data_IF_804134913207
#
_entry.id   IF_804134913207
#
_cell.length_a   1.000
_cell.length_b   1.000
_cell.length_c   1.000
_cell.angle_alpha   90.00
_cell.angle_beta   90.00
_cell.angle_gamma   90.00
#
_symmetry.space_group_name_H-M   'P 1'
#
loop_
_entity.id
_entity.type
_entity.pdbx_description
1 polymer ?
#
# COMPACT_ATOMS: atom_id res chain seq x y z
N UNK A 1 -3.35 -9.42 10.12
CA UNK A 1 -1.94 -9.48 10.33
C UNK A 1 -2.06 -11.06 9.23
N UNK A 2 -3.65 -11.83 9.11
CA UNK A 2 -4.29 -13.02 8.10
C UNK A 2 -3.54 -12.75 6.72
N UNK A 3 -4.37 -12.13 6.01
CA UNK A 3 -4.33 -11.53 4.87
C UNK A 3 -2.86 -11.38 4.25
N UNK A 4 -2.11 -10.78 4.80
CA UNK A 4 -0.41 -10.68 4.25
C UNK A 4 -0.02 -11.92 4.44
N UNK A 5 -0.02 -12.34 4.90
CA UNK A 5 0.40 -14.13 5.81
C UNK A 5 -0.03 -14.83 4.63
N UNK A 6 -1.03 -15.20 3.90
CA UNK A 6 -1.82 -15.64 3.54
C UNK A 6 -1.35 -15.63 1.79
N UNK A 7 -1.25 -14.07 1.54
CA UNK A 7 -0.65 -13.58 0.04
C UNK A 7 0.88 -14.19 0.11
N UNK A 8 1.98 -14.23 0.80
CA UNK A 8 3.24 -14.81 0.79
C UNK A 8 3.13 -16.27 0.61
N UNK A 9 2.05 -16.74 0.78
CA UNK A 9 2.31 -18.23 0.70
C UNK A 9 1.43 -19.08 -0.59
N UNK A 10 1.40 -17.52 -1.37
CA UNK A 10 1.31 -17.93 -3.10
C UNK A 10 2.41 -18.54 -3.90
N UNK A 11 2.29 -19.02 -4.76
CA UNK A 11 3.47 -19.55 -5.77
C UNK A 11 3.21 -18.80 -6.92
N UNK A 12 4.64 -18.54 -8.02
CA UNK A 12 3.96 -17.99 -9.49
C UNK A 12 3.55 -18.94 -9.72
N UNK A 13 2.44 -18.42 -10.93
CA UNK A 13 1.36 -18.22 -11.80
C UNK A 13 -0.44 -18.56 -11.14
N UNK A 14 0.03 -18.03 -9.41
CA UNK A 14 -1.12 -18.47 -8.92
C UNK A 14 -2.27 -17.81 -9.40
N UNK A 15 -2.41 -17.15 -10.63
CA UNK A 15 -2.97 -16.49 -10.99
C UNK A 15 -3.94 -17.33 -12.71
N UNK A 16 -2.84 -17.91 -12.70
CA UNK A 16 -3.32 -19.14 -14.30
C UNK A 16 -2.64 -18.48 -15.50
N UNK A 17 -2.05 -17.13 -15.26
CA UNK A 17 -1.72 -15.93 -16.44
C UNK A 17 -0.30 -15.52 -16.07
N UNK A 18 0.12 -15.99 -15.05
CA UNK A 18 1.91 -16.20 -15.03
C UNK A 18 2.06 -15.33 -13.88
N UNK A 19 1.33 -14.79 -13.03
CA UNK A 19 1.72 -13.43 -12.22
C UNK A 19 2.80 -14.01 -11.04
N UNK A 20 3.68 -12.99 -10.66
CA UNK A 20 4.60 -13.45 -10.12
C UNK A 20 4.61 -13.09 -8.40
N UNK A 21 4.81 -14.16 -7.67
CA UNK A 21 4.75 -14.34 -5.97
C UNK A 21 4.74 -12.99 -5.82
N UNK A 22 4.25 -12.58 -4.79
CA UNK A 22 4.75 -11.38 -4.08
C UNK A 22 6.24 -11.68 -2.98
N UNK A 23 7.02 -10.37 -3.57
CA UNK A 23 8.14 -10.71 -3.33
C UNK A 23 8.23 -10.64 -1.28
N UNK A 24 9.80 -11.19 -1.21
CA UNK A 24 9.82 -10.94 0.25
C UNK A 24 10.33 -9.65 0.64
N UNK A 25 10.20 -8.37 -0.57
CA UNK A 25 10.97 -6.72 -0.17
C UNK A 25 9.78 -6.75 0.09
N UNK A 26 8.35 -6.72 -0.54
CA UNK A 26 6.94 -6.27 -0.62
C UNK A 26 6.53 -6.88 0.50
N UNK A 27 6.71 -7.97 0.92
CA UNK A 27 5.77 -8.82 2.20
C UNK A 27 6.45 -7.89 3.47
N UNK A 28 7.28 -7.65 3.01
CA UNK A 28 8.39 -6.85 4.36
C UNK A 28 7.74 -5.12 4.71
N UNK A 29 7.81 -4.61 3.43
CA UNK A 29 7.28 -3.39 3.84
C UNK A 29 6.05 -3.48 4.14
N UNK A 30 5.36 -4.19 3.48
CA UNK A 30 3.45 -4.21 3.96
C UNK A 30 3.08 -4.63 5.15
N UNK A 31 4.11 -5.49 5.79
CA UNK A 31 4.10 -5.77 7.29
C UNK A 31 4.14 -4.63 8.33
N UNK A 32 5.16 -3.78 7.88
CA UNK A 32 5.62 -2.64 8.42
C UNK A 32 4.73 -1.36 8.29
N UNK A 33 3.93 -1.70 7.36
CA UNK A 33 2.27 -0.61 7.06
C UNK A 33 1.47 -0.68 8.26
N UNK A 34 1.23 -2.40 8.12
CA UNK A 34 0.75 -3.04 8.91
C UNK A 34 0.94 -2.64 10.66
N UNK A 35 2.04 -2.51 11.16
CA UNK A 35 2.68 -2.75 12.50
C UNK A 35 2.42 -1.11 13.02
N UNK A 36 2.95 -0.19 11.61
CA UNK A 36 2.73 1.12 12.26
C UNK A 36 1.12 1.31 12.64
N UNK A 37 0.09 0.65 12.35
CA UNK A 37 -1.34 0.82 12.70
C UNK A 37 -2.06 2.09 11.82
N UNK A 38 -1.37 1.71 11.04
CA UNK A 38 -2.26 2.70 9.55
C UNK A 38 -3.46 2.29 9.08
N UNK A 39 -3.64 0.90 8.84
CA UNK A 39 -4.64 0.24 8.53
C UNK A 39 -5.66 -0.26 9.59
N UNK A 40 -5.34 0.40 10.86
CA UNK A 40 -6.29 -0.20 12.30
C UNK A 40 -7.51 0.64 11.97
N UNK A 41 -7.41 1.83 11.44
CA UNK A 41 -9.06 2.65 11.98
C UNK A 41 -10.11 2.14 10.32
N UNK A 42 -9.67 1.82 9.53
CA UNK A 42 -9.94 1.52 8.34
C UNK A 42 -8.99 0.28 7.32
N UNK A 43 -9.69 -1.04 7.64
CA UNK A 43 -8.95 -1.79 7.23
C UNK A 43 -9.06 -1.73 5.62
N UNK A 44 -8.13 -1.77 4.59
CA UNK A 44 -7.81 -2.03 3.05
C UNK A 44 -8.09 -2.77 2.62
N UNK A 45 -8.87 -3.34 2.00
CA UNK A 45 -8.44 -4.30 0.80
C UNK A 45 -6.80 -5.02 0.62
N UNK A 46 -6.81 -5.96 0.50
CA UNK A 46 -5.27 -6.66 0.54
C UNK A 46 -5.27 -7.44 -0.81
N UNK A 47 -4.78 -7.29 -1.72
CA UNK A 47 -4.55 -7.78 -3.02
C UNK A 47 -3.10 -8.47 -3.02
N UNK A 48 -2.65 -9.51 -3.77
CA UNK A 48 -1.57 -9.52 -4.51
C UNK A 48 -1.49 -8.56 -6.19
N UNK A 49 -0.02 -8.12 -6.60
CA UNK A 49 -0.45 -7.33 -8.16
C UNK A 49 0.57 -8.60 -8.81
N UNK A 50 0.20 -8.64 -10.45
CA UNK A 50 0.75 -9.41 -11.14
C UNK A 50 2.36 -10.02 -11.26
N UNK A 51 3.32 -8.53 -10.76
CA UNK A 51 4.59 -8.42 -10.81
C UNK A 51 5.19 -8.52 -9.58
N UNK A 52 4.38 -9.57 -8.80
CA UNK A 52 5.12 -9.05 -7.74
C UNK A 52 5.19 -8.69 -6.21
N UNK A 53 4.49 -7.45 -6.79
CA UNK A 53 3.36 -6.59 -5.43
C UNK A 53 2.90 -7.00 -4.43
N UNK A 54 2.74 -5.75 -4.09
CA UNK A 54 0.80 -5.58 -3.41
C UNK A 54 0.29 -4.12 -2.93
N UNK A 55 -0.74 -4.61 -3.10
CA UNK A 55 -2.11 -3.22 -3.23
C UNK A 55 -2.61 -3.18 -1.85
N UNK A 56 -2.48 -2.00 -1.59
CA UNK A 56 -4.03 -1.76 -0.18
C UNK A 56 -4.56 -0.70 -0.52
N UNK A 57 -6.06 -0.74 -0.91
CA UNK A 57 -7.40 -0.18 -1.33
C UNK A 57 -8.14 -0.15 -0.37
N UNK A 58 -8.29 1.30 0.21
CA UNK A 58 -9.34 2.16 0.68
C UNK A 58 -9.90 2.60 -0.34
N UNK A 59 -11.57 2.42 -0.23
CA UNK A 59 -12.61 3.19 -1.12
C UNK A 59 -13.63 3.76 0.50
N UNK A 60 -14.32 4.82 -0.05
CA UNK A 60 -15.27 5.80 1.24
C UNK A 60 -15.76 6.58 -0.13
N UNK A 61 -16.96 6.23 0.01
CA UNK A 61 -17.91 7.27 -1.27
C UNK A 61 -17.31 7.18 -2.45
N UNK A 62 -17.26 8.72 -2.66
CA UNK A 62 -16.54 9.12 -4.37
C UNK A 62 -15.35 9.26 -4.20
N UNK A 63 -14.57 8.54 -3.14
CA UNK A 63 -12.88 8.66 -2.92
C UNK A 63 -12.47 7.19 -2.86
N UNK A 64 -11.33 7.01 -3.27
CA UNK A 64 -10.24 5.85 -3.07
C UNK A 64 -8.74 6.00 -2.99
N UNK A 65 -8.33 5.21 -1.92
CA UNK A 65 -6.75 5.21 -1.99
C UNK A 65 -6.28 4.15 -2.21
N UNK A 66 -5.29 4.17 -3.23
CA UNK A 66 -4.49 2.98 -3.48
C UNK A 66 -3.00 3.18 -2.83
N UNK A 67 -2.43 2.44 -2.15
CA UNK A 67 -1.23 2.32 -2.00
C UNK A 67 -0.83 0.74 -2.25
N UNK A 68 0.43 0.84 -3.28
CA UNK A 68 1.09 -0.34 -4.15
C UNK A 68 2.11 -0.18 -2.79
N UNK A 69 2.76 -1.27 -3.00
CA UNK A 69 3.95 -1.93 -2.67
C UNK A 69 4.67 -2.58 -3.55
N UNK A 70 5.57 -2.19 -4.29
CA UNK A 70 6.13 -2.70 -5.75
C UNK A 70 7.14 -4.19 -5.09
N UNK A 71 7.68 -5.10 -6.05
CA UNK A 71 8.17 -6.29 -6.03
C UNK A 71 9.57 -6.06 -5.11
N UNK A 72 10.17 -4.35 -5.70
CA UNK A 72 11.70 -4.30 -4.72
C UNK A 72 11.33 -3.29 -3.63
N UNK A 73 9.96 -3.15 -2.91
CA UNK A 73 9.78 -2.62 -2.02
C UNK A 73 9.44 -1.15 -2.26
N UNK A 74 9.62 -0.69 -3.42
CA UNK A 74 9.15 0.91 -3.27
C UNK A 74 7.80 0.77 -3.15
N UNK A 75 7.05 2.56 -3.02
CA UNK A 75 5.92 2.53 -2.46
C UNK A 75 5.35 3.51 -3.31
N UNK A 76 3.71 3.41 -3.51
CA UNK A 76 3.24 4.53 -4.81
C UNK A 76 1.90 5.08 -4.19
N UNK A 77 1.32 5.82 -4.36
CA UNK A 77 0.12 6.11 -4.07
C UNK A 77 -1.00 6.25 -5.17
N UNK A 78 -2.05 6.27 -5.45
CA UNK A 78 -3.17 6.62 -6.16
C UNK A 78 -3.69 7.44 -5.30
N UNK A 79 -4.93 8.31 -5.54
CA UNK A 79 -5.71 9.05 -4.89
C UNK A 79 -6.74 9.63 -5.69
N UNK A 80 -7.93 8.33 -6.01
CA UNK A 80 -9.25 8.84 -6.98
C UNK A 80 -10.34 10.22 -6.14
N UNK A 81 -10.48 11.31 -6.95
CA UNK A 81 -11.93 11.31 -6.43
C UNK A 81 -12.95 11.67 -7.59
N UNK A 82 -14.10 10.54 -7.64
CA UNK A 82 -14.66 10.19 -8.72
C UNK A 82 -15.37 11.10 -8.64
N UNK A 83 -16.11 11.95 -7.72
CA UNK A 83 -17.02 13.21 -7.58
C UNK A 83 -16.82 14.60 -8.80
N UNK A 84 -15.47 14.40 -8.93
CA UNK A 84 -14.82 15.71 -9.90
C UNK A 84 -13.58 15.17 -11.04
N UNK A 85 -13.34 13.81 -10.69
CA UNK A 85 -12.13 13.51 -11.89
C UNK A 85 -11.47 13.87 -11.95
N UNK A 86 -10.73 13.53 -10.89
CA UNK A 86 -9.56 14.02 -9.83
C UNK A 86 -8.82 13.01 -9.35
N UNK A 87 -7.52 12.84 -10.19
CA UNK A 87 -6.39 11.59 -9.81
C UNK A 87 -4.94 11.79 -9.40
N UNK A 88 -4.61 11.65 -8.44
CA UNK A 88 -3.38 12.10 -8.40
C UNK A 88 -2.52 10.33 -7.67
N UNK A 89 -1.23 10.63 -7.98
CA UNK A 89 -0.66 9.61 -8.14
C UNK A 89 1.67 9.96 -7.53
N UNK A 90 1.65 9.31 -6.54
CA UNK A 90 3.46 9.37 -6.44
C UNK A 90 3.83 8.57 -5.80
N UNK A 91 5.09 8.35 -5.61
CA UNK A 91 6.43 7.93 -5.17
C UNK A 91 6.23 8.54 -3.49
N UNK A 92 6.12 7.41 -2.53
CA UNK A 92 6.53 7.56 -0.72
C UNK A 92 7.83 7.46 -0.63
N UNK A 93 8.27 8.40 -0.72
CA UNK A 93 10.14 7.58 -0.43
C UNK A 93 10.26 6.81 0.80
N UNK A 94 10.99 6.22 1.24
CA UNK A 94 11.13 5.84 2.55
C UNK A 94 12.40 6.28 2.89
N UNK A 95 12.35 6.31 4.15
CA UNK A 95 13.55 6.85 4.96
C UNK A 95 14.65 6.07 4.97
N UNK A 96 16.18 6.40 4.10
CA UNK A 96 16.81 5.81 4.63
C UNK A 96 17.23 5.13 6.33
N UNK A 97 17.61 3.81 6.27
CA UNK A 97 17.74 3.63 7.32
C UNK A 97 18.88 4.22 8.29
N UNK A 98 18.72 4.69 9.72
CA UNK A 98 18.87 5.16 10.18
C UNK A 98 18.72 7.03 10.51
N UNK A 99 17.91 7.65 9.45
CA UNK A 99 17.63 8.94 9.41
C UNK A 99 16.24 9.39 10.04
N UNK A 100 15.97 9.95 11.27
CA UNK A 100 14.70 10.34 12.01
C UNK A 100 14.02 11.08 11.30
N UNK A 101 14.85 11.92 10.42
CA UNK A 101 14.46 13.51 10.34
C UNK A 101 12.86 12.79 9.00
N UNK A 102 13.67 11.94 8.01
CA UNK A 102 12.66 11.43 6.85
C UNK A 102 11.76 10.65 7.37
N UNK A 103 11.79 9.77 8.61
CA UNK A 103 10.67 8.83 8.79
C UNK A 103 9.35 9.91 9.33
N UNK A 104 9.65 11.24 9.86
CA UNK A 104 8.44 11.85 10.09
C UNK A 104 8.00 12.68 9.10
N UNK A 105 8.27 12.86 7.75
CA UNK A 105 7.91 12.91 6.64
C UNK A 105 7.22 12.06 5.93
N UNK A 106 7.72 10.59 5.63
CA UNK A 106 6.83 9.50 5.36
C UNK A 106 5.36 9.47 6.14
N UNK A 107 5.52 9.28 7.40
CA UNK A 107 4.49 8.78 8.50
C UNK A 107 3.13 9.86 8.01
N UNK A 108 3.86 11.16 8.23
CA UNK A 108 2.79 12.51 8.35
C UNK A 108 2.21 12.55 6.52
N UNK A 109 2.85 12.23 5.47
CA UNK A 109 2.55 11.95 4.10
C UNK A 109 1.48 10.71 4.19
N UNK A 110 1.92 10.05 4.41
CA UNK A 110 0.69 8.67 4.99
C UNK A 110 -0.49 9.13 5.42
N UNK A 111 -0.50 9.40 6.92
CA UNK A 111 -1.33 9.98 7.43
C UNK A 111 -2.08 10.77 7.13
N UNK A 112 -1.49 11.66 5.95
CA UNK A 112 -2.45 12.85 5.23
C UNK A 112 -3.24 12.07 4.09
N UNK A 113 -2.39 11.19 3.56
CA UNK A 113 -3.45 10.64 2.34
C UNK A 113 -4.70 9.32 3.31
N UNK A 114 -4.12 8.83 4.07
CA UNK A 114 -5.22 7.76 5.17
C UNK A 114 -6.47 9.27 5.56
N UNK A 115 -6.28 10.54 6.02
CA UNK A 115 -7.10 11.58 6.77
C UNK A 115 -7.92 11.59 5.12
N UNK A 116 -7.46 11.45 3.71
CA UNK A 116 -8.13 12.57 3.09
C UNK A 116 -9.26 11.96 2.32
N UNK A 117 -8.12 10.15 2.81
CA UNK A 117 -9.90 9.01 1.81
C UNK A 117 -10.85 9.47 2.73
N UNK A 118 -10.60 9.73 4.13
CA UNK A 118 -11.64 9.48 5.30
C UNK A 118 -12.52 10.98 5.46
N UNK A 119 -12.36 11.89 4.28
CA UNK A 119 -13.09 13.23 4.41
C UNK A 119 -12.85 13.77 5.79
N UNK A 120 -11.49 13.28 6.43
CA UNK A 120 -11.51 14.18 8.05
C UNK A 120 -10.31 15.30 8.02
#
# INVERSE_FOLDING_TARGET
MHRVDELRSLNDGWDDDGAIAPSEDAIHVAKQFIRRGWVARNVPEVRPTADGGLQFDWRAGDRSLEIEVEADGSVYFLKSDFSNDQFEEDEITQPASGSQGHVRAYEDRIKGLLTWVRGE
#
